data_IF_599593117967
#
_entry.id   IF_599593117967
#
_cell.length_a   1.000
_cell.length_b   1.000
_cell.length_c   1.000
_cell.angle_alpha   90.00
_cell.angle_beta   90.00
_cell.angle_gamma   90.00
#
_symmetry.space_group_name_H-M   'P 1'
#
loop_
_entity.id
_entity.type
_entity.pdbx_description
1 polymer ?
#
# COMPACT_ATOMS: atom_id res chain seq x y z
N UNK A 1 34.65 -7.07 17.48
CA UNK A 1 34.52 -5.79 17.71
C UNK A 1 33.75 -5.22 16.44
N UNK A 2 32.50 -4.98 16.67
CA UNK A 2 31.09 -5.02 15.91
C UNK A 2 31.31 -3.43 15.72
N UNK A 3 31.20 -2.59 14.85
CA UNK A 3 31.09 -1.78 14.46
C UNK A 3 29.83 -1.46 13.77
N UNK A 4 28.66 -1.12 14.23
CA UNK A 4 27.59 -1.42 13.49
C UNK A 4 27.70 0.30 13.08
N UNK A 5 27.40 0.23 11.52
CA UNK A 5 27.32 1.41 10.85
C UNK A 5 26.47 2.47 11.53
N UNK A 6 27.07 3.77 11.64
CA UNK A 6 25.79 4.52 12.94
C UNK A 6 25.17 5.36 11.44
N UNK A 7 23.97 4.50 10.89
CA UNK A 7 23.77 5.40 10.03
C UNK A 7 22.93 7.15 10.53
N UNK A 8 23.53 7.94 10.34
CA UNK A 8 23.22 9.52 10.64
C UNK A 8 21.53 9.76 10.98
N UNK A 9 21.09 10.59 11.56
CA UNK A 9 19.93 11.10 11.72
C UNK A 9 18.84 11.19 10.44
N UNK A 10 18.32 10.27 9.50
CA UNK A 10 17.02 11.05 8.93
C UNK A 10 16.33 12.09 8.74
N UNK A 11 16.30 13.05 8.41
CA UNK A 11 15.10 14.12 8.22
C UNK A 11 14.34 13.60 7.63
N UNK A 12 12.96 13.75 8.16
CA UNK A 12 11.73 13.47 6.74
C UNK A 12 11.03 15.37 7.29
N UNK A 13 11.11 16.04 6.01
CA UNK A 13 10.42 16.75 6.18
C UNK A 13 8.81 17.03 5.94
N UNK A 14 8.26 16.88 6.58
CA UNK A 14 6.48 17.06 6.04
C UNK A 14 6.19 18.27 6.05
N UNK A 15 5.79 18.87 4.52
CA UNK A 15 4.89 19.79 4.88
C UNK A 15 3.00 19.74 4.48
N UNK A 16 2.79 20.13 5.48
CA UNK A 16 1.21 19.64 5.69
C UNK A 16 0.29 21.16 5.47
N UNK A 17 0.59 22.13 4.80
CA UNK A 17 0.38 23.20 3.79
C UNK A 17 0.03 24.40 5.23
N UNK A 18 -0.46 23.88 6.51
CA UNK A 18 -0.47 24.81 7.37
C UNK A 18 0.93 25.01 8.34
N UNK A 19 1.50 23.81 8.48
CA UNK A 19 2.30 23.48 9.23
C UNK A 19 3.96 22.63 8.36
N UNK A 20 5.01 22.99 8.94
CA UNK A 20 5.80 22.00 8.45
C UNK A 20 6.73 21.59 9.60
N UNK A 21 6.84 20.32 9.71
CA UNK A 21 7.02 18.94 10.85
C UNK A 21 8.18 18.31 10.48
N UNK A 22 9.12 18.60 11.07
CA UNK A 22 10.49 17.60 10.62
C UNK A 22 10.54 16.46 11.56
N UNK A 23 10.71 15.21 11.02
CA UNK A 23 10.54 14.27 12.13
C UNK A 23 12.18 13.74 12.00
N UNK A 24 12.77 13.51 13.29
CA UNK A 24 14.34 12.70 13.42
C UNK A 24 13.72 11.28 13.32
N UNK A 25 14.11 10.21 12.10
CA UNK A 25 13.77 9.08 12.13
C UNK A 25 14.69 9.05 13.47
N UNK A 26 14.84 7.45 14.08
CA UNK A 26 15.55 6.51 14.61
C UNK A 26 14.53 5.26 15.15
N UNK A 27 15.07 4.17 14.61
CA UNK A 27 15.20 3.04 14.80
C UNK A 27 13.45 2.72 14.68
N UNK A 28 12.51 2.94 14.00
CA UNK A 28 11.23 2.67 13.34
C UNK A 28 10.21 2.59 14.29
N UNK A 29 10.35 3.25 15.74
CA UNK A 29 9.29 4.04 16.36
C UNK A 29 9.28 5.41 15.80
N UNK A 30 7.69 5.99 16.11
CA UNK A 30 7.19 6.91 15.92
C UNK A 30 6.18 7.57 16.96
N UNK A 31 6.82 8.97 17.88
CA UNK A 31 5.84 9.60 18.67
C UNK A 31 4.55 9.97 17.61
N UNK A 32 3.40 9.63 17.33
CA UNK A 32 2.11 10.21 17.01
C UNK A 32 1.87 11.08 15.40
N UNK A 33 2.69 10.42 14.86
CA UNK A 33 2.33 10.88 12.86
C UNK A 33 2.17 9.73 12.12
N UNK A 34 1.16 9.98 11.59
CA UNK A 34 0.24 8.59 10.96
C UNK A 34 0.82 8.30 9.43
N UNK A 35 1.80 9.39 8.81
CA UNK A 35 1.55 8.84 7.53
C UNK A 35 2.20 8.20 6.97
N UNK A 36 3.02 7.32 7.69
CA UNK A 36 4.38 6.43 7.37
C UNK A 36 4.63 5.35 7.54
N UNK A 37 4.46 4.24 6.71
CA UNK A 37 5.36 2.70 6.88
C UNK A 37 6.21 2.84 6.50
N UNK A 38 7.69 2.08 6.71
CA UNK A 38 9.01 1.75 6.46
C UNK A 38 9.20 0.44 6.68
N UNK A 39 9.15 -0.57 6.29
CA UNK A 39 10.04 -1.82 5.98
C UNK A 39 11.41 -1.94 6.84
N UNK A 40 11.82 -3.16 6.89
CA UNK A 40 12.95 -3.06 7.89
C UNK A 40 14.04 -3.39 7.01
N UNK A 41 15.14 -2.98 6.55
CA UNK A 41 16.23 -2.49 6.31
C UNK A 41 16.02 -1.52 4.78
N UNK A 42 15.01 -0.87 4.87
CA UNK A 42 14.89 0.26 4.24
C UNK A 42 15.41 1.47 4.96
N UNK A 43 15.88 2.42 4.01
CA UNK A 43 16.15 3.74 4.42
C UNK A 43 16.68 4.75 3.45
N UNK A 44 15.80 6.27 4.20
CA UNK A 44 15.82 7.19 3.00
C UNK A 44 16.31 8.54 3.56
N UNK A 45 17.40 8.76 2.83
CA UNK A 45 18.16 9.86 2.96
C UNK A 45 17.70 11.27 3.65
N UNK A 46 16.23 11.57 2.44
CA UNK A 46 15.73 12.97 2.28
C UNK A 46 14.35 13.17 1.71
N UNK A 47 13.49 13.30 2.15
CA UNK A 47 12.21 13.22 1.67
C UNK A 47 11.18 14.81 2.24
N UNK A 48 10.17 15.12 0.85
CA UNK A 48 9.22 16.00 1.41
C UNK A 48 8.24 15.43 0.92
N UNK A 49 6.93 15.74 1.84
CA UNK A 49 5.67 15.38 0.92
C UNK A 49 4.73 16.70 1.18
N UNK A 50 4.45 17.06 0.16
CA UNK A 50 3.55 18.05 -0.05
C UNK A 50 2.48 17.86 -0.32
N UNK A 51 1.18 17.93 0.20
CA UNK A 51 -0.42 17.31 0.50
C UNK A 51 -1.60 18.69 0.69
N UNK A 52 -2.42 18.73 -0.16
CA UNK A 52 -3.73 19.92 -0.64
C UNK A 52 -4.59 19.06 0.61
N UNK A 53 -4.11 17.46 0.95
CA UNK A 53 -5.43 17.23 2.42
C UNK A 53 -4.74 17.51 3.53
N UNK A 54 -5.63 16.99 4.81
CA UNK A 54 -5.41 16.98 5.91
C UNK A 54 -4.78 15.82 6.28
N UNK A 55 -4.01 15.53 7.42
CA UNK A 55 -3.32 14.41 7.48
C UNK A 55 -4.14 12.77 8.04
N UNK A 56 -5.47 13.20 8.28
CA UNK A 56 -6.27 12.20 8.48
C UNK A 56 -6.48 11.48 6.97
N UNK A 57 -6.07 11.72 5.87
CA UNK A 57 -6.13 10.76 4.56
C UNK A 57 -5.18 10.81 3.80
N UNK A 58 -4.13 10.59 3.88
CA UNK A 58 -2.87 10.50 3.54
C UNK A 58 -2.45 8.94 4.38
N UNK A 59 -1.88 8.28 3.38
CA UNK A 59 -0.81 6.49 3.42
C UNK A 59 -0.08 6.42 2.59
N UNK A 60 0.87 6.45 3.11
CA UNK A 60 2.24 6.12 2.64
C UNK A 60 3.01 5.41 3.09
N UNK A 61 3.40 4.23 1.99
CA UNK A 61 3.62 2.76 2.39
C UNK A 61 4.77 2.46 1.71
N UNK A 62 6.09 1.92 2.31
CA UNK A 62 7.70 1.63 1.24
C UNK A 62 7.89 0.13 2.50
N UNK A 63 8.22 -0.74 1.29
CA UNK A 63 8.52 -2.27 1.82
C UNK A 63 9.53 -1.92 2.36
N UNK A 64 10.73 -2.91 2.21
CA UNK A 64 11.96 -3.54 3.19
C UNK A 64 12.89 -3.65 2.05
N UNK A 65 14.18 -3.28 2.20
CA UNK A 65 14.95 -3.23 1.53
C UNK A 65 15.57 -2.51 0.65
N UNK A 66 14.44 -1.34 0.55
CA UNK A 66 14.75 -0.24 -0.53
C UNK A 66 15.93 0.82 0.11
N UNK A 67 16.04 1.36 -0.86
CA UNK A 67 17.61 3.03 -1.10
C UNK A 67 16.69 3.36 -1.59
N UNK A 68 16.52 5.06 -0.51
CA UNK A 68 15.87 5.99 -1.24
C UNK A 68 16.77 6.80 -1.20
N UNK A 69 16.82 7.98 -2.39
CA UNK A 69 18.44 8.60 -1.88
C UNK A 69 17.66 10.29 -1.63
N UNK A 70 18.73 11.47 -2.15
CA UNK A 70 18.16 12.45 -1.43
C UNK A 70 16.73 13.64 -2.19
N UNK A 71 16.32 14.38 -1.78
CA UNK A 71 15.60 15.11 -2.58
C UNK A 71 14.41 14.61 -3.15
N UNK A 72 13.68 13.60 -2.34
CA UNK A 72 12.69 13.07 -2.47
C UNK A 72 11.39 13.53 -2.70
N UNK A 73 10.33 13.62 -3.36
CA UNK A 73 9.10 14.57 -3.45
C UNK A 73 7.91 13.56 -3.38
N UNK A 74 6.89 13.35 -2.95
CA UNK A 74 5.93 12.98 -2.83
C UNK A 74 4.50 14.42 -3.06
N UNK A 75 3.77 14.41 -4.13
CA UNK A 75 2.70 15.06 -4.70
C UNK A 75 1.49 14.32 -3.97
N UNK A 76 1.14 15.05 -3.06
CA UNK A 76 -0.60 14.34 -2.56
C UNK A 76 -1.47 15.38 -2.86
N UNK A 77 -2.66 14.84 -3.36
CA UNK A 77 -3.86 15.85 -4.04
C UNK A 77 -3.30 17.19 -3.95
N UNK A 78 -2.54 17.46 -5.04
CA UNK A 78 -2.66 18.69 -5.12
C UNK A 78 -3.58 19.32 -6.53
N UNK A 79 -4.55 18.64 -6.51
CA UNK A 79 -5.03 18.67 -7.82
C UNK A 79 -6.13 19.24 -8.10
N UNK A 80 -6.45 20.28 -9.43
CA UNK A 80 -7.36 20.99 -9.48
C UNK A 80 -8.44 20.70 -11.18
N UNK A 81 -8.99 21.06 -10.62
CA UNK A 81 -10.45 20.17 -11.81
C UNK A 81 -10.32 21.01 -12.65
N UNK A 82 -9.14 21.07 -13.55
CA UNK A 82 -8.85 21.17 -15.19
C UNK A 82 -10.56 21.43 -15.88
N UNK A 83 -11.25 20.96 -15.62
CA UNK A 83 -12.61 20.05 -16.90
C UNK A 83 -13.46 21.93 -16.18
N UNK A 84 -13.44 22.45 -15.10
CA UNK A 84 -14.41 23.58 -14.15
C UNK A 84 -14.17 24.59 -15.12
N UNK A 85 -14.37 25.78 -15.48
CA UNK A 85 -14.68 27.61 -15.91
C UNK A 85 -12.95 27.69 -15.17
N UNK A 86 -13.01 27.51 -14.18
CA UNK A 86 -12.35 28.18 -13.28
C UNK A 86 -11.25 27.08 -12.50
N UNK A 87 -10.11 27.07 -12.49
CA UNK A 87 -8.97 25.93 -11.51
C UNK A 87 -8.96 26.73 -9.86
N UNK A 88 -9.44 28.02 -9.29
CA UNK A 88 -9.08 28.85 -8.41
C UNK A 88 -9.55 27.97 -7.23
N UNK A 89 -9.22 28.16 -6.61
CA UNK A 89 -9.31 27.39 -5.11
C UNK A 89 -10.17 28.50 -4.27
N UNK A 90 -10.52 29.28 -4.44
CA UNK A 90 -10.88 30.56 -3.52
C UNK A 90 -12.66 29.94 -2.90
N UNK A 91 -12.57 30.37 -1.89
CA UNK A 91 -14.25 30.36 -0.98
C UNK A 91 -15.30 30.49 -1.76
N UNK A 92 -15.20 31.14 -3.36
CA UNK A 92 -16.07 31.82 -3.80
C UNK A 92 -16.63 30.52 -4.49
N UNK A 93 -15.29 30.09 -5.07
CA UNK A 93 -15.46 28.66 -6.01
C UNK A 93 -15.85 27.38 -5.26
N UNK A 94 -14.98 27.09 -3.36
CA UNK A 94 -15.30 25.50 -3.40
C UNK A 94 -15.75 24.68 -3.00
N UNK A 95 -16.98 25.65 -3.00
CA UNK A 95 -18.48 24.93 -2.24
C UNK A 95 -18.82 23.67 -3.42
N UNK A 96 -18.70 23.18 -4.99
CA UNK A 96 -18.98 22.53 -5.54
C UNK A 96 -17.87 21.34 -6.35
N UNK A 97 -17.12 21.48 -5.62
CA UNK A 97 -16.16 20.58 -6.33
C UNK A 97 -16.07 19.09 -5.97
N UNK A 98 -16.19 18.08 -7.08
CA UNK A 98 -16.20 16.82 -6.94
C UNK A 98 -14.94 16.51 -7.26
N UNK A 99 -14.20 16.39 -7.11
CA UNK A 99 -12.82 15.94 -7.42
C UNK A 99 -12.12 14.60 -6.60
N UNK A 100 -11.91 13.39 -7.38
CA UNK A 100 -11.72 12.21 -6.72
C UNK A 100 -9.82 12.86 -6.28
N UNK A 101 -9.82 12.17 -5.11
CA UNK A 101 -8.74 12.41 -3.99
C UNK A 101 -8.08 11.35 -4.12
N UNK A 102 -6.77 10.98 -4.42
CA UNK A 102 -6.24 9.86 -3.79
C UNK A 102 -5.22 10.24 -2.73
N UNK A 103 -5.12 9.81 -1.88
CA UNK A 103 -4.40 9.71 -0.66
C UNK A 103 -3.33 8.87 -0.09
N UNK A 104 -2.96 7.88 -1.13
CA UNK A 104 -1.82 6.93 -1.14
C UNK A 104 -0.82 7.04 -1.95
N UNK A 105 0.43 6.24 -1.73
CA UNK A 105 1.68 6.12 -2.31
C UNK A 105 2.16 4.82 -2.08
N UNK A 106 2.11 3.63 -2.78
CA UNK A 106 2.79 2.34 -2.46
C UNK A 106 3.93 2.24 -2.88
N UNK A 107 4.92 2.08 -2.56
CA UNK A 107 6.46 1.20 -3.17
C UNK A 107 7.02 0.27 -2.43
N UNK A 108 6.91 -0.94 -3.28
CA UNK A 108 7.18 -2.20 -3.23
C UNK A 108 8.37 -2.54 -2.07
N UNK A 109 9.09 -3.72 -2.14
CA UNK A 109 10.97 -4.26 -1.47
C UNK A 109 11.16 -3.87 -2.12
N UNK A 110 12.91 -3.78 -1.89
CA UNK A 110 13.78 -3.35 -2.64
C UNK A 110 13.66 -2.67 -3.64
N UNK A 111 12.75 -1.16 -3.84
CA UNK A 111 12.74 -0.20 -4.80
C UNK A 111 14.19 0.31 -4.62
N UNK A 112 15.07 1.04 -5.44
CA UNK A 112 15.58 2.02 -5.89
C UNK A 112 15.28 3.05 -6.30
N UNK A 113 15.50 4.31 -5.39
CA UNK A 113 14.77 5.79 -6.15
C UNK A 113 16.10 6.85 -5.59
N UNK A 114 16.70 7.10 -7.19
CA UNK A 114 17.70 7.91 -7.73
C UNK A 114 17.51 8.88 -6.73
N UNK A 115 18.57 10.45 -6.93
CA UNK A 115 18.02 11.67 -6.38
C UNK A 115 16.79 12.59 -7.25
N UNK A 116 16.15 13.45 -6.29
CA UNK A 116 15.39 14.80 -7.04
C UNK A 116 14.31 13.72 -7.72
N UNK A 117 13.61 12.66 -7.74
CA UNK A 117 12.49 11.89 -8.10
C UNK A 117 11.27 12.73 -7.55
N UNK A 118 10.08 12.95 -8.37
CA UNK A 118 9.05 13.14 -7.59
C UNK A 118 7.91 12.05 -7.89
N UNK A 119 6.99 11.60 -6.66
CA UNK A 119 6.16 10.78 -7.05
C UNK A 119 4.70 11.35 -6.89
N UNK A 120 3.85 11.27 -7.21
CA UNK A 120 2.68 11.42 -7.78
C UNK A 120 1.81 10.63 -6.54
N UNK A 121 0.45 11.01 -6.30
CA UNK A 121 -0.67 10.95 -5.61
C UNK A 121 -1.17 9.63 -6.73
N UNK A 122 -1.51 8.31 -5.24
CA UNK A 122 -2.24 7.58 -5.88
C UNK A 122 -1.25 6.17 -6.72
N UNK A 123 -0.11 6.87 -7.05
CA UNK A 123 0.93 5.80 -7.39
C UNK A 123 1.34 4.40 -6.42
N UNK A 124 1.69 3.06 -7.09
CA UNK A 124 2.17 2.21 -6.69
C UNK A 124 3.59 1.84 -7.72
N UNK A 125 4.36 1.74 -6.45
CA UNK A 125 6.10 1.51 -7.13
C UNK A 125 6.15 -0.04 -7.00
N UNK A 126 6.19 -1.26 -8.07
CA UNK A 126 6.31 -2.57 -7.57
C UNK A 126 7.79 -2.73 -6.96
N UNK A 127 8.10 -4.19 -6.36
CA UNK A 127 8.79 -4.56 -5.69
C UNK A 127 10.06 -4.42 -7.03
N UNK A 128 11.73 -3.99 -6.59
CA UNK A 128 12.56 -4.53 -7.26
C UNK A 128 12.80 -3.05 -8.15
N UNK A 129 12.16 -2.15 -7.88
CA UNK A 129 11.82 -1.54 -9.32
C UNK A 129 12.98 -0.32 -9.46
N UNK A 130 13.62 0.29 -10.03
CA UNK A 130 14.82 1.36 -10.31
C UNK A 130 13.98 2.71 -11.01
N UNK A 131 14.26 3.49 -9.99
CA UNK A 131 13.56 4.79 -10.62
C UNK A 131 15.21 5.66 -10.60
N UNK A 132 15.40 6.26 -12.09
CA UNK A 132 16.58 6.94 -12.59
C UNK A 132 16.14 8.12 -11.80
N UNK A 133 17.12 8.97 -11.32
CA UNK A 133 17.53 10.65 -10.57
C UNK A 133 16.41 11.63 -11.90
N UNK A 134 15.71 12.50 -11.12
CA UNK A 134 14.81 13.30 -12.12
C UNK A 134 13.70 12.96 -12.25
N UNK A 135 13.25 11.60 -12.47
CA UNK A 135 11.87 11.10 -12.92
C UNK A 135 10.83 11.65 -12.31
N UNK A 136 9.36 11.73 -12.64
CA UNK A 136 8.24 12.10 -12.55
C UNK A 136 7.46 11.00 -12.54
N UNK A 137 7.60 10.29 -11.33
CA UNK A 137 6.38 9.18 -11.58
C UNK A 137 5.05 9.75 -11.62
N UNK A 138 4.33 9.47 -12.51
CA UNK A 138 2.92 10.14 -12.78
C UNK A 138 1.56 8.85 -13.08
N UNK A 139 2.03 7.86 -13.09
CA UNK A 139 1.64 6.06 -12.89
C UNK A 139 2.11 5.09 -12.61
N UNK A 140 1.85 3.82 -12.15
CA UNK A 140 2.24 3.01 -11.54
C UNK A 140 3.73 2.12 -11.77
N UNK A 141 4.27 1.60 -11.62
CA UNK A 141 5.89 1.14 -12.33
C UNK A 141 5.62 -0.33 -11.98
N UNK A 142 5.72 -0.89 -13.14
CA UNK A 142 5.43 -2.86 -12.61
C UNK A 142 7.09 -3.17 -11.58
N UNK A 143 6.89 -4.50 -11.79
CA UNK A 143 8.19 -4.70 -10.94
C UNK A 143 9.20 -5.14 -11.57
N UNK A 144 10.45 -5.15 -11.01
CA UNK A 144 11.63 -5.00 -11.13
C UNK A 144 12.28 -4.15 -12.47
N UNK A 145 11.07 -2.82 -13.14
CA UNK A 145 10.77 -2.17 -14.39
C UNK A 145 12.03 -1.00 -13.68
N UNK A 146 12.95 -0.56 -14.91
CA UNK A 146 13.97 0.52 -14.73
C UNK A 146 12.95 1.74 -15.42
N UNK A 147 12.94 2.85 -15.04
CA UNK A 147 11.90 3.98 -15.03
C UNK A 147 13.01 5.45 -15.09
N UNK A 148 12.77 5.92 -15.79
CA UNK A 148 13.51 7.36 -15.79
C UNK A 148 12.52 8.03 -16.69
N UNK A 149 13.00 9.56 -17.01
CA UNK A 149 12.21 11.13 -17.27
C UNK A 149 11.10 11.16 -16.87
N UNK A 150 10.43 12.54 -17.61
CA UNK A 150 9.28 13.11 -17.41
C UNK A 150 8.66 13.29 -18.53
N UNK A 151 7.66 12.91 -18.94
CA UNK A 151 6.98 11.60 -18.03
C UNK A 151 7.42 10.57 -18.01
N UNK A 152 7.80 9.87 -16.85
CA UNK A 152 8.00 8.74 -16.79
C UNK A 152 8.10 7.35 -17.88
N UNK A 153 9.36 6.80 -18.35
CA UNK A 153 9.15 5.69 -19.06
C UNK A 153 9.39 4.57 -18.72
N UNK A 154 9.54 3.25 -18.80
CA UNK A 154 10.01 2.23 -18.74
C UNK A 154 11.76 1.87 -20.00
N UNK A 155 12.64 1.73 -19.32
CA UNK A 155 13.24 1.74 -20.26
C UNK A 155 13.60 0.57 -20.55
N UNK A 156 13.70 -0.78 -19.73
CA UNK A 156 13.88 -1.62 -19.92
C UNK A 156 13.57 -2.44 -18.14
N UNK A 157 13.98 -3.92 -18.43
CA UNK A 157 13.54 -4.54 -17.06
C UNK A 157 15.06 -5.15 -16.63
N UNK A 158 14.91 -5.30 -15.28
CA UNK A 158 15.99 -5.83 -14.76
C UNK A 158 16.27 -7.12 -14.45
N UNK A 159 15.24 -8.10 -15.18
CA UNK A 159 15.57 -9.07 -15.61
C UNK A 159 14.43 -9.86 -16.66
N UNK A 160 14.82 -10.94 -17.40
CA UNK A 160 13.87 -11.47 -17.98
C UNK A 160 12.72 -11.61 -17.30
N UNK A 161 10.91 -11.90 -18.05
CA UNK A 161 9.90 -12.01 -17.47
C UNK A 161 9.71 -13.65 -16.27
N UNK A 162 10.50 -14.31 -16.66
CA UNK A 162 10.35 -16.27 -16.19
C UNK A 162 10.97 -15.86 -14.82
N UNK A 163 12.11 -14.97 -14.65
CA UNK A 163 13.11 -14.35 -13.38
C UNK A 163 12.41 -13.61 -12.76
N UNK A 164 11.62 -12.61 -13.08
CA UNK A 164 10.71 -11.35 -12.27
C UNK A 164 9.61 -12.71 -11.89
N UNK A 165 9.27 -13.39 -12.54
CA UNK A 165 7.85 -14.14 -11.99
C UNK A 165 8.56 -15.16 -10.90
N UNK A 166 9.94 -15.73 -10.82
CA UNK A 166 10.11 -16.43 -10.25
C UNK A 166 10.23 -15.84 -8.78
N UNK A 167 11.26 -14.42 -9.31
CA UNK A 167 11.53 -13.78 -7.44
C UNK A 167 10.70 -12.94 -7.17
N UNK A 168 9.52 -12.95 -7.61
CA UNK A 168 7.65 -12.28 -6.79
C UNK A 168 7.36 -13.83 -6.51
N UNK A 169 7.49 -15.14 -6.43
CA UNK A 169 7.39 -16.20 -6.22
C UNK A 169 7.83 -16.55 -4.57
N UNK A 170 9.21 -16.37 -5.19
CA UNK A 170 10.42 -16.20 -3.86
C UNK A 170 10.27 -15.58 -2.61
N UNK A 171 10.16 -14.08 -2.94
CA UNK A 171 9.77 -12.98 -1.76
C UNK A 171 11.11 -12.86 -1.08
N UNK A 172 12.09 -12.94 -1.25
CA UNK A 172 13.37 -13.16 -0.22
C UNK A 172 13.37 -12.13 0.85
N UNK A 173 12.63 -10.63 0.73
CA UNK A 173 12.19 -10.06 1.46
C UNK A 173 11.33 -10.07 2.54
N UNK A 174 10.46 -11.65 2.34
CA UNK A 174 9.97 -11.95 3.38
C UNK A 174 10.77 -13.05 4.12
N UNK A 175 12.22 -13.25 3.88
CA UNK A 175 12.86 -14.41 4.32
C UNK A 175 12.99 -14.06 5.66
N UNK A 176 13.22 -14.51 6.87
CA UNK A 176 14.01 -14.31 8.47
C UNK A 176 15.46 -13.92 8.61
N UNK A 177 16.03 -13.36 9.38
CA UNK A 177 17.69 -12.67 9.13
C UNK A 177 18.36 -14.15 9.15
N UNK A 178 17.77 -15.31 9.91
CA UNK A 178 18.69 -16.91 9.77
C UNK A 178 18.97 -17.16 8.77
N UNK A 179 17.67 -17.40 7.70
CA UNK A 179 17.45 -17.49 6.31
C UNK A 179 18.53 -16.52 5.21
N UNK A 180 18.25 -15.00 5.45
CA UNK A 180 18.99 -14.43 4.71
C UNK A 180 20.61 -14.53 4.81
N UNK A 181 21.42 -14.85 6.04
CA UNK A 181 22.47 -14.91 6.79
C UNK A 181 23.29 -15.77 5.96
N UNK A 182 22.20 -17.13 6.11
CA UNK A 182 22.60 -18.43 5.30
C UNK A 182 22.97 -18.56 4.36
N UNK A 183 21.77 -17.60 3.75
CA UNK A 183 22.49 -17.81 2.13
C UNK A 183 22.58 -16.53 1.66
N UNK A 184 23.14 -15.06 2.16
CA UNK A 184 23.77 -13.91 1.85
C UNK A 184 24.54 -13.92 0.59
N UNK A 185 25.68 -15.32 0.24
CA UNK A 185 26.61 -15.13 -0.67
C UNK A 185 25.60 -15.45 -1.93
N UNK A 186 24.40 -15.58 -1.94
CA UNK A 186 23.44 -15.77 -3.35
C UNK A 186 23.01 -14.48 -3.73
N UNK A 187 23.35 -13.32 -3.04
CA UNK A 187 22.58 -12.01 -3.66
C UNK A 187 23.74 -11.74 -4.30
N UNK A 188 24.85 -11.99 -4.38
CA UNK A 188 26.03 -11.27 -5.49
C UNK A 188 25.94 -11.94 -6.63
N UNK A 189 25.76 -13.45 -6.92
CA UNK A 189 25.55 -14.32 -7.75
C UNK A 189 24.69 -14.12 -9.18
N UNK A 190 24.83 -14.97 -9.73
CA UNK A 190 23.79 -14.41 -11.33
C UNK A 190 22.66 -14.58 -10.44
N UNK A 191 21.49 -14.48 -11.56
CA UNK A 191 20.08 -14.39 -11.24
C UNK A 191 19.41 -15.74 -11.70
N UNK A 192 20.24 -16.57 -12.51
CA UNK A 192 19.57 -17.72 -13.20
C UNK A 192 20.15 -18.79 -11.42
N UNK A 193 21.11 -18.20 -11.50
CA UNK A 193 22.09 -19.69 -10.07
C UNK A 193 21.15 -19.08 -8.95
N UNK A 194 20.59 -18.09 -8.77
CA UNK A 194 20.14 -17.63 -7.39
C UNK A 194 18.65 -18.66 -7.65
N UNK A 195 17.53 -17.96 -8.76
CA UNK A 195 16.06 -18.63 -8.65
C UNK A 195 16.28 -20.13 -9.35
N UNK A 196 17.35 -20.82 -9.96
CA UNK A 196 17.13 -22.13 -9.82
C UNK A 196 17.12 -22.57 -8.33
N UNK A 197 17.91 -21.93 -7.72
CA UNK A 197 18.22 -22.28 -6.25
C UNK A 197 17.05 -22.33 -5.38
N UNK A 198 16.14 -21.28 -5.09
CA UNK A 198 15.06 -21.09 -4.43
C UNK A 198 13.90 -21.17 -4.70
N UNK A 199 13.47 -21.48 -5.94
CA UNK A 199 12.67 -21.16 -6.89
C UNK A 199 11.76 -22.90 -6.72
N UNK A 200 10.62 -22.93 -6.04
CA UNK A 200 9.76 -23.64 -5.68
C UNK A 200 8.13 -24.01 -6.64
N UNK A 201 8.00 -24.48 -7.30
CA UNK A 201 6.84 -24.77 -8.20
C UNK A 201 5.27 -25.25 -6.46
N UNK A 202 5.82 -26.05 -6.06
CA UNK A 202 5.03 -26.78 -5.01
C UNK A 202 4.58 -25.22 -4.13
N UNK A 203 5.02 -24.44 -3.66
CA UNK A 203 4.63 -23.34 -2.61
C UNK A 203 3.36 -22.69 -3.01
N UNK A 204 3.49 -22.63 -4.28
CA UNK A 204 1.63 -21.99 -4.88
C UNK A 204 0.87 -23.06 -4.84
N UNK A 205 0.98 -24.20 -4.77
CA UNK A 205 -0.31 -24.89 -5.09
C UNK A 205 -1.05 -25.52 -4.07
N UNK A 206 -0.58 -25.04 -2.42
CA UNK A 206 -0.86 -25.98 -1.21
C UNK A 206 -2.12 -24.71 -0.02
N UNK A 207 -2.29 -23.93 -1.70
CA UNK A 207 -3.16 -22.97 -0.71
C UNK A 207 -4.74 -23.61 -0.79
N UNK A 208 -5.86 -23.91 0.28
CA UNK A 208 -6.96 -24.20 0.56
C UNK A 208 -7.94 -23.22 -0.13
N UNK A 209 -9.51 -23.87 -0.75
CA UNK A 209 -9.81 -23.14 -1.76
C UNK A 209 -11.03 -23.11 -0.51
N UNK A 210 -11.88 -21.94 -0.69
CA UNK A 210 -12.69 -21.37 0.12
C UNK A 210 -13.74 -20.80 -0.83
N UNK A 211 -14.64 -21.40 -0.79
CA UNK A 211 -15.77 -21.14 -1.16
C UNK A 211 -16.57 -20.12 -0.55
N UNK A 212 -16.65 -18.98 -1.54
CA UNK A 212 -17.73 -17.72 -0.32
C UNK A 212 -19.00 -17.71 -1.13
N UNK A 213 -20.27 -17.54 -0.37
CA UNK A 213 -21.48 -17.13 -1.10
C UNK A 213 -21.22 -16.01 -1.45
N UNK A 214 -20.84 -15.25 -2.39
CA UNK A 214 -20.84 -13.90 -2.79
C UNK A 214 -21.70 -13.69 -4.04
N UNK A 215 -21.83 -12.34 -4.24
CA UNK A 215 -22.27 -11.41 -5.38
C UNK A 215 -21.34 -11.15 -6.53
N UNK A 216 -22.09 -11.11 -7.71
CA UNK A 216 -20.55 -10.40 -8.42
C UNK A 216 -19.55 -9.90 -8.64
N UNK A 217 -19.82 -8.90 -8.13
CA UNK A 217 -18.44 -8.24 -7.61
C UNK A 217 -18.01 -8.10 -6.14
N UNK A 218 -17.42 -8.38 -5.47
CA UNK A 218 -16.71 -8.42 -4.17
C UNK A 218 -15.48 -7.52 -3.83
N UNK A 219 -15.79 -7.22 -2.66
CA UNK A 219 -14.18 -6.18 -1.85
C UNK A 219 -13.62 -6.72 -0.67
N UNK A 220 -12.90 -7.35 -0.96
CA UNK A 220 -11.91 -7.59 0.47
C UNK A 220 -11.68 -6.42 1.53
N UNK A 221 -12.13 -6.10 2.65
CA UNK A 221 -11.08 -5.26 3.92
C UNK A 221 -11.26 -5.61 5.00
N UNK A 222 -9.82 -5.61 5.52
CA UNK A 222 -9.68 -6.29 6.45
C UNK A 222 -9.31 -4.67 7.54
N UNK A 223 -10.08 -4.81 8.48
CA UNK A 223 -9.93 -3.21 9.27
C UNK A 223 -9.03 -3.07 10.22
N UNK A 224 -8.87 -1.83 10.23
CA UNK A 224 -7.24 -1.45 10.93
C UNK A 224 -7.60 -0.69 12.17
N UNK A 225 -8.65 -1.91 13.18
CA UNK A 225 -8.78 -1.34 14.26
C UNK A 225 -8.30 -0.61 15.63
N UNK A 226 -6.66 -0.92 15.39
CA UNK A 226 -5.61 -0.82 16.71
C UNK A 226 -5.38 0.67 16.13
N UNK A 227 -4.63 1.12 14.63
CA UNK A 227 -4.15 2.08 14.30
C UNK A 227 -4.35 3.37 14.72
N UNK A 228 -3.54 4.45 15.23
CA UNK A 228 -4.19 5.80 15.73
C UNK A 228 -5.34 6.73 14.83
N UNK A 229 -4.99 6.34 13.25
CA UNK A 229 -5.58 6.96 12.35
C UNK A 229 -6.73 5.82 11.37
N UNK A 230 -7.43 5.24 11.82
CA UNK A 230 -7.55 3.95 11.41
C UNK A 230 -8.87 4.64 10.20
N UNK A 231 -9.23 3.91 8.85
CA UNK A 231 -10.04 4.19 7.65
C UNK A 231 -11.38 3.00 7.97
N UNK A 232 -11.25 2.30 8.73
CA UNK A 232 -12.48 1.51 8.97
C UNK A 232 -13.88 2.12 8.97
N UNK A 233 -14.02 3.10 9.91
CA UNK A 233 -15.56 3.06 9.94
C UNK A 233 -15.68 4.56 8.53
N UNK A 234 -14.51 4.72 8.25
CA UNK A 234 -15.12 5.73 6.95
C UNK A 234 -15.43 4.53 5.60
N UNK A 235 -14.98 3.43 5.65
CA UNK A 235 -14.93 2.81 4.31
C UNK A 235 -15.97 1.64 4.62
N UNK A 236 -16.33 1.72 6.00
CA UNK A 236 -17.45 0.91 6.27
C UNK A 236 -18.79 2.00 5.63
N UNK A 237 -18.99 2.96 5.95
CA UNK A 237 -19.67 4.03 6.47
C UNK A 237 -20.24 4.23 4.43
N UNK A 238 -19.23 4.31 3.96
CA UNK A 238 -18.70 4.91 2.69
C UNK A 238 -19.47 3.53 1.79
N UNK A 239 -19.18 2.78 1.82
CA UNK A 239 -19.94 1.22 1.50
C UNK A 239 -21.48 1.18 1.66
N UNK A 240 -21.74 1.55 3.03
CA UNK A 240 -23.66 1.01 3.34
C UNK A 240 -23.81 2.28 2.60
N UNK A 241 -23.54 4.12 2.59
CA UNK A 241 -24.05 4.57 2.00
C UNK A 241 -24.27 4.42 0.70
N UNK A 242 -23.04 3.89 -0.54
CA UNK A 242 -23.17 3.76 -1.74
C UNK A 242 -23.78 2.80 -2.32
N UNK A 243 -24.02 2.14 -1.46
CA UNK A 243 -24.47 0.57 -1.75
C UNK A 243 -25.78 -0.01 -1.10
N UNK A 244 -26.88 -0.94 -2.10
CA UNK A 244 -27.55 -1.22 -1.26
C UNK A 244 -27.99 -2.54 -1.01
N UNK A 245 -29.21 -3.26 -1.12
CA UNK A 245 -29.47 -4.80 -0.89
C UNK A 245 -29.64 -4.98 -2.21
N UNK A 246 -30.06 -4.31 -3.47
CA UNK A 246 -30.36 -4.56 -4.38
C UNK A 246 -29.05 -4.45 -5.70
N UNK A 247 -27.74 -3.98 -4.72
CA UNK A 247 -26.46 -3.95 -6.29
C UNK A 247 -25.69 -5.48 -6.07
N UNK A 248 -25.42 -5.75 -6.88
CA UNK A 248 -24.95 -7.04 -7.00
C UNK A 248 -23.16 -7.11 -6.70
N UNK A 249 -22.99 -6.67 -5.14
CA UNK A 249 -21.82 -6.96 -5.04
C UNK A 249 -21.85 -6.86 -3.21
N UNK A 250 -20.72 -7.60 -2.97
CA UNK A 250 -20.50 -8.01 -1.58
C UNK A 250 -19.24 -7.33 -1.14
N UNK A 251 -19.16 -6.60 0.01
CA UNK A 251 -18.25 -6.55 1.39
C UNK A 251 -18.31 -7.83 1.87
N UNK A 252 -16.33 -8.01 1.73
CA UNK A 252 -15.79 -9.45 2.40
C UNK A 252 -15.34 -8.44 3.79
N UNK A 253 -15.77 -8.43 4.96
CA UNK A 253 -15.11 -8.45 6.59
C UNK A 253 -14.25 -9.01 7.01
N UNK A 254 -12.76 -8.96 6.82
CA UNK A 254 -11.95 -9.69 7.51
C UNK A 254 -11.72 -9.71 9.03
N UNK A 255 -12.02 -9.93 9.81
CA UNK A 255 -12.35 -9.39 11.40
C UNK A 255 -10.91 -10.67 11.92
N UNK A 256 -10.04 -9.92 11.92
CA UNK A 256 -9.19 -10.69 12.83
C UNK A 256 -9.30 -11.68 14.47
N UNK A 257 -8.78 -13.05 14.68
CA UNK A 257 -9.44 -13.28 16.22
C UNK A 257 -8.50 -13.19 17.30
N UNK A 258 -9.13 -11.98 18.06
CA UNK A 258 -8.12 -11.30 19.07
C UNK A 258 -9.53 -10.95 20.25
N UNK A 259 -8.91 -10.44 21.56
CA UNK A 259 -9.55 -10.58 22.59
C UNK A 259 -10.73 -9.15 22.59
N UNK A 260 -11.11 -8.39 21.83
CA UNK A 260 -11.79 -7.50 21.92
C UNK A 260 -13.07 -7.70 20.11
N UNK A 261 -12.90 -8.79 19.51
CA UNK A 261 -13.45 -9.41 18.64
C UNK A 261 -15.22 -9.01 19.03
N UNK A 262 -15.64 -9.39 20.14
CA UNK A 262 -17.11 -8.82 20.19
C UNK A 262 -17.12 -7.14 19.54
N UNK A 263 -16.37 -7.04 20.63
CA UNK A 263 -16.75 -5.13 20.43
C UNK A 263 -16.33 -4.83 19.32
N UNK A 264 -15.61 -5.75 18.33
CA UNK A 264 -14.99 -4.61 16.87
C UNK A 264 -16.24 -5.26 16.31
N UNK A 265 -16.90 -6.52 16.18
CA UNK A 265 -18.56 -6.57 15.96
C UNK A 265 -19.36 -5.71 16.15
N UNK A 266 -19.83 -5.28 17.25
CA UNK A 266 -20.29 -4.00 17.79
C UNK A 266 -20.23 -2.72 17.59
N UNK A 267 -19.25 -2.53 17.42
CA UNK A 267 -18.52 -0.99 16.55
C UNK A 267 -19.34 -0.63 15.57
N UNK A 268 -18.73 -2.25 14.51
CA UNK A 268 -19.41 -2.39 13.23
C UNK A 268 -20.75 -2.02 13.00
N UNK A 269 -21.62 -2.88 13.57
CA UNK A 269 -23.23 -3.17 13.60
C UNK A 269 -23.09 -1.62 14.16
N UNK A 270 -23.12 -0.86 14.88
CA UNK A 270 -23.63 0.48 15.10
C UNK A 270 -23.62 1.21 13.59
N UNK A 271 -22.32 0.95 13.42
CA UNK A 271 -22.60 2.14 11.31
C UNK A 271 -23.29 1.16 10.25
N UNK A 272 -23.43 -0.29 10.92
CA UNK A 272 -24.26 -1.11 9.45
C UNK A 272 -25.65 -0.68 9.87
N UNK A 273 -26.22 -1.03 11.23
CA UNK A 273 -27.62 -0.84 11.57
C UNK A 273 -28.41 0.20 11.46
N UNK A 274 -27.65 1.49 10.98
CA UNK A 274 -28.05 2.75 10.84
C UNK A 274 -29.63 2.86 9.49
N UNK A 275 -29.06 1.67 8.47
CA UNK A 275 -29.87 1.79 7.72
C UNK A 275 -30.98 0.26 7.39
N UNK A 276 -31.59 1.46 6.91
CA UNK A 276 -33.10 0.12 6.57
C UNK A 276 -32.49 -0.56 5.23
N UNK A 277 -32.44 -0.85 4.09
CA UNK A 277 -31.86 -1.22 3.11
C UNK A 277 -30.07 -1.37 2.92
N UNK A 278 -29.88 -2.41 3.69
CA UNK A 278 -28.69 -2.96 3.77
C UNK A 278 -27.59 -3.57 2.47
N UNK A 279 -26.70 -3.24 1.89
CA UNK A 279 -26.34 -3.78 0.91
C UNK A 279 -25.22 -5.44 1.45
N UNK A 280 -24.69 -5.88 0.62
CA UNK A 280 -24.38 -7.54 1.38
C UNK A 280 -22.97 -7.44 1.83
N UNK A 281 -23.06 -8.17 3.20
CA UNK A 281 -21.53 -8.01 3.49
C UNK A 281 -21.30 -9.14 4.56
N UNK A 282 -20.77 -9.67 3.98
CA UNK A 282 -20.04 -11.39 4.59
C UNK A 282 -18.73 -11.07 5.73
N UNK A 283 -19.06 -11.20 7.26
CA UNK A 283 -18.10 -11.03 7.73
C UNK A 283 -17.04 -12.57 8.05
N UNK A 284 -15.87 -12.54 8.34
CA UNK A 284 -15.09 -13.76 7.95
C UNK A 284 -14.45 -13.75 9.63
N UNK A 285 -14.73 -14.42 10.54
CA UNK A 285 -14.03 -14.32 11.89
C UNK A 285 -13.46 -15.98 11.84
N UNK A 286 -13.36 -17.04 10.84
CA UNK A 286 -12.84 -17.96 10.95
C UNK A 286 -10.90 -17.80 11.44
N UNK A 287 -10.49 -18.83 12.05
CA UNK A 287 -9.30 -19.23 11.87
C UNK A 287 -8.70 -19.68 10.60
N UNK A 288 -8.25 -19.16 10.10
CA UNK A 288 -7.65 -19.35 8.69
C UNK A 288 -5.68 -19.58 8.51
N UNK A 289 -5.75 -20.67 8.31
CA UNK A 289 -4.27 -21.32 8.28
C UNK A 289 -3.04 -19.98 7.65
N UNK A 290 -3.62 -20.17 6.29
CA UNK A 290 -3.33 -19.27 4.97
C UNK A 290 -4.47 -18.14 5.01
N UNK A 291 -4.35 -16.83 4.94
CA UNK A 291 -5.23 -16.34 4.41
C UNK A 291 -4.70 -15.79 3.02
N UNK A 292 -4.34 -15.88 2.56
CA UNK A 292 -3.92 -15.95 1.12
C UNK A 292 -5.20 -16.63 0.66
N UNK A 293 -6.00 -17.80 0.87
CA UNK A 293 -6.99 -18.33 0.35
C UNK A 293 -8.09 -17.30 -0.31
N UNK A 294 -8.09 -16.13 0.90
CA UNK A 294 -9.37 -15.31 1.13
C UNK A 294 -9.26 -14.78 -0.31
N UNK A 295 -7.99 -14.00 -0.94
CA UNK A 295 -7.43 -13.05 -1.67
C UNK A 295 -7.91 -14.19 -3.28
N UNK A 296 -8.01 -15.06 -3.13
CA UNK A 296 -8.07 -16.03 -4.56
C UNK A 296 -9.74 -15.62 -4.96
N UNK A 297 -10.32 -15.16 -4.02
CA UNK A 297 -11.94 -15.27 -5.05
C UNK A 297 -12.77 -13.92 -4.41
N UNK A 298 -11.91 -12.87 -4.41
CA UNK A 298 -12.23 -11.44 -4.57
C UNK A 298 -11.72 -10.37 -6.10
N UNK A 299 -12.54 -9.51 -6.08
CA UNK A 299 -12.45 -9.00 -7.23
C UNK A 299 -11.03 -7.50 -6.92
N UNK A 300 -11.34 -7.11 -5.64
CA UNK A 300 -11.01 -5.73 -5.19
C UNK A 300 -10.34 -6.36 -3.63
N UNK A 301 -9.21 -5.58 -3.06
CA UNK A 301 -8.84 -5.72 -2.05
C UNK A 301 -8.51 -3.73 -1.73
N UNK A 302 -8.85 -3.51 -0.33
CA UNK A 302 -9.15 -2.20 0.45
C UNK A 302 -8.27 -2.07 1.04
N UNK A 303 -7.03 -1.01 0.80
CA UNK A 303 -5.58 -1.08 2.01
C UNK A 303 -6.10 -0.57 3.08
N UNK A 304 -5.77 -0.47 4.16
CA UNK A 304 -5.43 0.72 5.05
C UNK A 304 -4.54 1.46 5.64
N UNK A 305 -4.34 2.06 6.55
CA UNK A 305 -2.91 1.99 7.22
C UNK A 305 -1.91 1.44 8.04
N UNK A 306 -2.79 0.07 7.99
CA UNK A 306 -1.80 -0.70 9.06
C UNK A 306 -0.64 -1.44 8.10
N UNK A 307 0.26 -1.96 9.03
CA UNK A 307 1.46 -1.61 8.83
C UNK A 307 1.47 -3.17 7.04
N UNK A 308 0.64 -4.02 7.87
CA UNK A 308 -0.03 -5.36 7.26
C UNK A 308 -0.17 -5.00 5.82
N UNK A 309 -0.95 -4.31 5.75
CA UNK A 309 -1.34 -3.41 3.74
C UNK A 309 -0.70 -4.21 3.13
N UNK A 310 1.47 -3.74 2.96
CA UNK A 310 1.96 -4.28 2.26
C UNK A 310 1.64 -5.84 2.09
N UNK A 311 1.74 -6.59 3.38
CA UNK A 311 1.38 -7.74 2.97
C UNK A 311 0.68 -8.43 2.37
N UNK A 312 -0.60 -7.79 3.10
CA UNK A 312 -2.22 -8.26 2.19
C UNK A 312 -2.69 -7.33 0.72
N UNK A 313 -1.16 -6.58 -0.04
CA UNK A 313 -1.20 -5.94 -1.57
C UNK A 313 -0.49 -6.92 -2.16
N UNK A 314 0.83 -7.68 -1.90
CA UNK A 314 1.28 -9.12 -1.82
C UNK A 314 0.68 -10.19 -2.51
N UNK A 315 -0.46 -10.30 -1.09
CA UNK A 315 -1.72 -11.34 -1.66
C UNK A 315 -2.33 -10.97 -2.53
N UNK A 316 -2.82 -10.38 -2.90
CA UNK A 316 -3.85 -9.40 -3.89
C UNK A 316 -3.07 -9.58 -5.00
N UNK A 317 -1.60 -9.11 -5.55
CA UNK A 317 -1.20 -9.38 -6.71
C UNK A 317 -0.75 -10.72 -7.12
N UNK A 318 -0.26 -11.96 -6.20
CA UNK A 318 -0.35 -12.92 -6.05
C UNK A 318 -1.56 -13.68 -7.27
N UNK A 319 -2.43 -12.90 -6.57
CA UNK A 319 -4.35 -13.73 -7.74
C UNK A 319 -4.85 -12.57 -8.57
N UNK A 320 -3.84 -11.36 -9.05
CA UNK A 320 -4.34 -10.41 -9.40
C UNK A 320 -5.55 -9.97 -9.18
N UNK A 321 -5.67 -9.79 -7.83
CA UNK A 321 -6.81 -9.01 -7.23
C UNK A 321 -6.61 -6.73 -7.39
N UNK A 322 -7.41 -6.93 -7.32
CA UNK A 322 -7.40 -5.29 -7.56
C UNK A 322 -7.12 -4.19 -6.39
N UNK A 323 -6.11 -3.20 -6.48
CA UNK A 323 -6.43 -2.57 -5.55
C UNK A 323 -6.89 -1.39 -5.67
N UNK A 324 -7.66 -1.17 -4.57
CA UNK A 324 -8.72 0.02 -3.97
C UNK A 324 -7.95 1.01 -2.91
N UNK A 325 -7.85 1.97 -2.30
CA UNK A 325 -7.48 2.82 -1.10
C UNK A 325 -8.25 3.30 -0.52
N UNK A 326 -8.27 2.79 1.11
CA UNK A 326 -9.64 3.47 1.60
C UNK A 326 -9.08 4.93 2.33
N UNK A 327 -8.00 5.53 2.33
CA UNK A 327 -7.72 6.92 1.92
C UNK A 327 -8.15 7.84 0.87
N UNK A 328 -8.39 6.95 0.03
CA UNK A 328 -9.35 7.94 -1.25
C UNK A 328 -10.72 8.17 -1.40
N UNK A 329 -10.85 9.70 -2.20
CA UNK A 329 -11.72 10.37 -1.29
C UNK A 329 -13.19 10.60 -3.21
N UNK A 330 -13.81 9.93 -3.34
CA UNK A 330 -14.08 8.69 -2.60
C UNK A 330 -13.43 7.69 -2.14
N UNK A 331 -14.02 6.47 -1.48
CA UNK A 331 -13.02 4.92 -1.73
C UNK A 331 -14.05 4.18 -2.95
N UNK A 332 -15.35 4.64 -2.87
CA UNK A 332 -16.26 3.23 -3.64
C UNK A 332 -16.12 3.32 -5.66
#
# INVERSE_FOLDING_TARGET
>A
MNKRLDWSNDMIHVDLGKETRTFMYKNGEYDNFPLFNIGRESYINSMQIDSGLGNEVINIQIGSFCSIAYNILFLINRNHDYKSITTSSTPIFSSKRKLKQKGQIIIGNDVWIGNNVIVMSGVTIGNGAVIGAGAVISKDVPPYAIVTGNPQRVIKYRFNEEQIRKLECIKWWNWDYSKLEKNRQWFAEDIDLFVNKFYSEVEKMNIDNVSMQKKKCSYLFIPDFYESYPVWKKVISEYVEKFSSHDDVTLLLRIQQDENINKHIEDIGAIINEKEDLPDILIINDNISDERCIFKDVDYFITTRCKETLKYIEYANEFNVKIKSGVDIPTF
#
